data_IF_894063683239
#
_entry.id   IF_894063683239
#
_cell.length_a   1.000
_cell.length_b   1.000
_cell.length_c   1.000
_cell.angle_alpha   90.00
_cell.angle_beta   90.00
_cell.angle_gamma   90.00
#
_symmetry.space_group_name_H-M   'P 1'
#
loop_
_entity.id
_entity.type
_entity.pdbx_description
1 polymer ?
#
# COMPACT_ATOMS: atom_id res chain seq x y z
N UNK A 1 -16.57 11.81 -16.90
CA UNK A 1 -15.13 11.16 -17.06
C UNK A 1 -14.98 9.84 -18.31
N UNK A 2 -13.84 10.32 -19.33
CA UNK A 2 -13.80 9.02 -20.40
C UNK A 2 -13.06 7.89 -19.69
N UNK A 3 -13.06 7.04 -20.72
CA UNK A 3 -12.17 5.72 -20.48
C UNK A 3 -10.92 6.00 -20.83
N UNK A 4 -9.98 7.24 -21.91
CA UNK A 4 -8.81 7.59 -21.98
C UNK A 4 -8.34 8.09 -20.43
N UNK A 5 -9.32 9.47 -19.97
CA UNK A 5 -9.03 10.30 -19.00
C UNK A 5 -8.80 9.30 -17.37
N UNK A 6 -9.57 7.89 -17.38
CA UNK A 6 -9.26 7.15 -15.96
C UNK A 6 -8.14 6.06 -16.60
N UNK A 7 -8.30 5.51 -17.33
CA UNK A 7 -6.83 4.95 -17.79
C UNK A 7 -5.55 5.76 -17.59
N UNK A 8 -5.50 6.88 -17.80
CA UNK A 8 -4.46 7.76 -17.69
C UNK A 8 -4.19 7.82 -15.71
N UNK A 9 -5.16 8.44 -15.31
CA UNK A 9 -5.12 8.65 -14.04
C UNK A 9 -4.74 7.14 -13.23
N UNK A 10 -5.37 5.82 -13.75
CA UNK A 10 -5.05 4.63 -13.40
C UNK A 10 -3.25 4.68 -13.64
N UNK A 11 -2.68 4.41 -14.57
CA UNK A 11 -1.42 4.50 -15.06
C UNK A 11 -0.38 5.67 -13.76
N UNK A 12 -1.20 7.08 -13.34
CA UNK A 12 -0.23 8.12 -12.95
C UNK A 12 -0.25 6.98 -11.32
N UNK A 13 -1.69 6.81 -10.87
CA UNK A 13 -1.78 5.90 -9.41
C UNK A 13 -0.51 4.77 -9.57
N UNK A 14 -0.53 4.17 -10.74
CA UNK A 14 0.06 3.20 -10.42
C UNK A 14 1.53 3.08 -10.47
N UNK A 15 2.26 4.13 -10.71
CA UNK A 15 3.29 4.47 -11.14
C UNK A 15 4.00 5.21 -9.08
N UNK A 16 2.74 6.10 -9.12
CA UNK A 16 3.12 6.58 -7.74
C UNK A 16 2.78 5.39 -6.63
N UNK A 17 2.30 4.70 -6.70
CA UNK A 17 1.78 3.26 -5.58
C UNK A 17 3.20 2.62 -5.34
N UNK A 18 4.19 2.43 -6.51
CA UNK A 18 5.49 2.13 -6.95
C UNK A 18 6.29 2.75 -6.10
N UNK A 19 6.48 3.73 -6.48
CA UNK A 19 7.10 4.52 -5.84
C UNK A 19 7.20 4.94 -3.81
N UNK A 20 5.92 4.69 -4.26
CA UNK A 20 5.66 5.24 -2.25
C UNK A 20 5.79 3.94 -1.76
N UNK A 21 5.45 2.60 -2.44
CA UNK A 21 6.21 1.42 -1.61
C UNK A 21 7.26 1.30 -1.66
N UNK A 22 8.17 1.26 -2.91
CA UNK A 22 9.60 1.22 -2.31
C UNK A 22 10.21 2.14 -1.67
N UNK A 23 9.42 3.32 -1.91
CA UNK A 23 10.20 3.99 -0.21
C UNK A 23 9.78 3.66 0.72
N UNK A 24 8.90 2.63 1.02
CA UNK A 24 9.02 2.19 2.33
C UNK A 24 9.35 0.88 2.77
N UNK A 25 9.83 0.33 1.66
CA UNK A 25 10.57 -0.86 1.31
C UNK A 25 12.24 -0.41 2.33
N UNK A 26 12.70 0.51 1.44
CA UNK A 26 13.95 1.03 1.80
C UNK A 26 13.99 1.60 2.79
N UNK A 27 12.82 2.22 3.67
CA UNK A 27 12.89 2.60 4.85
C UNK A 27 13.15 1.64 6.20
N UNK A 28 11.91 0.72 5.71
CA UNK A 28 12.07 -0.80 6.82
C UNK A 28 13.20 -1.09 6.39
N UNK A 29 14.11 -1.27 5.65
CA UNK A 29 15.82 -1.50 5.10
C UNK A 29 16.56 -1.19 6.22
N UNK A 30 16.11 0.05 6.90
CA UNK A 30 17.33 0.89 7.98
C UNK A 30 17.75 -0.09 9.06
N UNK A 31 18.86 0.29 9.71
CA UNK A 31 19.26 -0.15 10.79
C UNK A 31 17.98 0.05 12.31
N UNK A 32 17.25 1.40 11.93
CA UNK A 32 17.05 2.46 12.89
C UNK A 32 15.54 2.40 11.69
N UNK A 33 14.28 2.32 11.53
CA UNK A 33 13.74 2.75 10.86
C UNK A 33 12.32 3.96 11.01
N UNK A 34 12.64 4.84 10.66
CA UNK A 34 11.60 6.27 11.16
C UNK A 34 9.88 5.78 10.88
N UNK A 35 9.59 5.28 12.04
CA UNK A 35 8.49 4.95 12.07
C UNK A 35 6.82 6.18 12.00
N UNK A 36 7.16 7.59 11.96
CA UNK A 36 6.29 8.18 11.47
C UNK A 36 6.77 8.43 10.43
N UNK A 37 7.62 8.52 9.82
CA UNK A 37 7.71 7.88 8.17
C UNK A 37 6.71 7.00 7.75
N UNK A 38 6.80 6.45 8.08
CA UNK A 38 6.34 4.92 8.07
C UNK A 38 4.61 4.87 7.55
N UNK A 39 4.27 5.42 9.29
CA UNK A 39 2.98 5.49 9.37
C UNK A 39 2.04 6.54 8.14
N UNK A 40 2.73 7.46 7.98
CA UNK A 40 2.51 8.36 7.25
C UNK A 40 2.40 7.95 5.47
N UNK A 41 3.19 7.15 4.77
CA UNK A 41 3.42 6.04 3.85
C UNK A 41 2.86 5.18 4.05
N UNK A 42 2.27 4.42 4.98
CA UNK A 42 1.38 3.33 5.19
C UNK A 42 -0.05 4.40 4.68
N UNK A 43 -0.55 5.18 5.76
CA UNK A 43 -1.73 6.15 5.45
C UNK A 43 -1.52 6.63 3.22
N UNK A 44 -0.72 7.10 3.16
CA UNK A 44 -0.38 7.57 1.92
C UNK A 44 -1.02 6.46 0.81
N UNK A 45 -0.37 5.11 1.05
CA UNK A 45 -0.53 3.92 0.51
C UNK A 45 -1.95 3.74 0.27
N UNK A 46 -2.67 3.76 1.55
CA UNK A 46 -3.86 3.17 1.50
C UNK A 46 -5.24 4.30 0.90
N UNK A 47 -4.85 5.29 0.93
CA UNK A 47 -5.15 6.24 0.19
C UNK A 47 -5.42 6.41 -1.44
N UNK A 48 -4.23 5.91 -1.60
CA UNK A 48 -3.64 5.58 -3.23
C UNK A 48 -4.64 4.29 -3.68
N UNK A 49 -4.76 3.02 -3.01
CA UNK A 49 -5.34 2.00 -3.17
C UNK A 49 -6.87 2.23 -3.34
N UNK A 50 -7.49 2.84 -2.54
CA UNK A 50 -8.71 3.17 -2.25
C UNK A 50 -9.29 4.01 -4.08
N UNK A 51 -8.63 5.01 -3.95
CA UNK A 51 -8.29 5.91 -5.21
C UNK A 51 -8.43 4.87 -6.33
N UNK A 52 -7.47 3.76 -6.41
CA UNK A 52 -7.18 2.86 -7.37
C UNK A 52 -8.22 2.17 -7.72
N UNK A 53 -9.01 1.59 -6.90
CA UNK A 53 -10.27 0.62 -6.57
C UNK A 53 -11.57 1.93 -7.23
N UNK A 54 -11.91 2.64 -6.91
CA UNK A 54 -12.45 3.65 -7.44
C UNK A 54 -12.54 3.57 -8.85
N UNK A 55 -11.01 4.42 -9.25
CA UNK A 55 -11.14 4.40 -10.53
C UNK A 55 -11.45 2.96 -11.22
N UNK A 56 -10.73 1.65 -10.97
CA UNK A 56 -11.01 0.50 -11.24
C UNK A 56 -12.79 -0.02 -11.58
N UNK A 57 -13.37 0.93 -10.70
CA UNK A 57 -15.22 0.48 -10.44
C UNK A 57 -15.81 1.24 -11.78
N UNK A 58 -15.16 2.62 -11.94
CA UNK A 58 -15.79 3.65 -12.69
C UNK A 58 -15.10 3.09 -14.28
N UNK A 59 -13.91 2.50 -14.37
CA UNK A 59 -13.70 2.27 -16.09
C UNK A 59 -14.82 1.03 -15.86
N UNK A 60 -15.14 0.03 -15.01
CA UNK A 60 -15.97 -1.40 -15.11
C UNK A 60 -17.40 -1.00 -15.62
N UNK A 61 -17.51 -0.18 -14.88
CA UNK A 61 -19.47 0.61 -14.88
C UNK A 61 -19.37 1.28 -16.61
N UNK A 62 -18.33 1.99 -16.84
CA UNK A 62 -18.40 2.28 -18.12
C UNK A 62 -18.33 1.56 -19.28
N UNK A 63 -17.39 0.24 -18.97
CA UNK A 63 -17.65 -0.96 -19.50
C UNK A 63 -18.74 -1.91 -20.05
N UNK A 64 -19.31 -1.73 -18.65
CA UNK A 64 -21.25 -2.18 -18.70
C UNK A 64 -21.97 -1.42 -19.26
N UNK A 65 -21.90 -0.56 -19.03
CA UNK A 65 -22.71 0.44 -19.98
C UNK A 65 -21.93 0.42 -21.81
N UNK A 66 -20.72 0.32 -22.70
CA UNK A 66 -20.57 -0.23 -23.48
C UNK A 66 -20.48 -1.49 -24.09
N UNK A 67 -21.22 -2.34 -24.27
CA UNK A 67 -21.14 -4.07 -24.56
C UNK A 67 -19.82 -4.70 -25.83
N UNK A 68 -18.84 -4.06 -24.90
CA UNK A 68 -17.40 -4.71 -25.52
C UNK A 68 -16.34 -4.81 -24.51
N UNK A 69 -16.47 -6.54 -24.10
CA UNK A 69 -15.63 -7.04 -23.34
C UNK A 69 -13.91 -6.94 -23.79
N UNK A 70 -13.24 -5.87 -23.12
CA UNK A 70 -11.77 -6.32 -23.84
C UNK A 70 -10.86 -6.73 -23.14
N UNK A 71 -10.14 -7.46 -23.25
CA UNK A 71 -9.44 -8.60 -22.56
C UNK A 71 -8.58 -7.79 -21.51
N UNK A 72 -7.98 -6.38 -22.08
CA UNK A 72 -6.91 -5.38 -21.32
C UNK A 72 -7.68 -5.20 -19.56
N UNK A 73 -8.44 -5.25 -19.65
CA UNK A 73 -9.64 -4.96 -17.91
C UNK A 73 -9.31 -5.81 -17.18
N UNK A 74 -9.29 -7.46 -17.85
CA UNK A 74 -8.45 -8.59 -16.93
C UNK A 74 -6.86 -8.18 -16.15
N UNK A 75 -6.20 -7.86 -17.04
CA UNK A 75 -4.81 -7.47 -16.58
C UNK A 75 -4.80 -6.44 -16.12
N UNK A 76 -5.58 -5.99 -15.48
CA UNK A 76 -5.69 -4.18 -15.03
C UNK A 76 -6.09 -4.62 -13.36
N UNK A 77 -7.29 -5.68 -13.27
CA UNK A 77 -7.72 -5.91 -12.17
C UNK A 77 -6.80 -7.05 -11.44
N UNK A 78 -5.99 -7.57 -11.95
CA UNK A 78 -5.32 -8.63 -11.61
C UNK A 78 -3.59 -7.54 -10.87
N UNK A 79 -3.18 -7.21 -11.98
CA UNK A 79 -2.40 -6.24 -11.53
C UNK A 79 -2.95 -5.09 -9.88
N UNK A 80 -3.96 -4.96 -9.83
CA UNK A 80 -4.10 -4.02 -8.66
C UNK A 80 -4.97 -5.09 -7.29
N UNK A 81 -4.63 -6.19 -7.34
CA UNK A 81 -5.41 -7.40 -6.66
C UNK A 81 -3.55 -7.61 -5.48
N UNK A 82 -2.61 -7.70 -7.04
CA UNK A 82 -0.89 -7.82 -6.27
C UNK A 82 -0.28 -6.56 -5.31
N UNK A 83 -0.97 -5.62 -5.32
CA UNK A 83 -0.70 -3.95 -5.02
C UNK A 83 -1.32 -4.29 -3.70
N UNK A 84 -2.65 -5.05 -3.19
CA UNK A 84 -3.23 -4.94 -2.29
C UNK A 84 -2.40 -5.85 -1.17
N UNK A 85 -1.57 -7.02 -1.94
CA UNK A 85 -1.01 -7.81 -1.06
C UNK A 85 -0.01 -7.41 -0.83
N UNK A 86 0.96 -6.75 -1.64
CA UNK A 86 2.22 -6.18 -1.24
C UNK A 86 1.68 -5.42 -0.17
N UNK A 87 0.69 -4.31 -0.22
CA UNK A 87 0.61 -3.56 0.87
C UNK A 87 -0.13 -4.28 2.42
N UNK A 88 -0.52 -5.12 2.01
CA UNK A 88 -0.71 -6.27 3.94
C UNK A 88 0.43 -6.64 4.07
N UNK A 89 1.44 -7.40 3.23
CA UNK A 89 2.70 -7.99 3.48
C UNK A 89 3.77 -6.46 4.61
N UNK A 90 3.75 -5.26 3.70
CA UNK A 90 4.00 -4.32 4.44
C UNK A 90 3.20 -3.12 5.47
N UNK A 91 2.28 -3.81 5.58
CA UNK A 91 1.45 -3.14 6.79
C UNK A 91 2.04 -4.81 8.18
N UNK A 92 2.16 -5.50 7.40
CA UNK A 92 2.21 -6.46 8.49
C UNK A 92 3.74 -7.07 9.17
N UNK A 93 4.38 -6.22 8.10
CA UNK A 93 5.87 -6.12 8.29
C UNK A 93 6.25 -4.86 9.37
N UNK A 94 5.35 -3.84 9.33
CA UNK A 94 5.75 -2.60 10.42
C UNK A 94 5.12 -3.09 11.25
N UNK A 95 4.35 -3.37 11.97
CA UNK A 95 3.58 -3.75 13.03
C UNK A 95 4.44 -4.82 13.63
N UNK A 96 4.80 -5.91 13.08
CA UNK A 96 5.90 -6.78 14.06
C UNK A 96 7.20 -6.11 14.13
N UNK A 97 7.56 -4.99 13.66
CA UNK A 97 8.55 -4.24 14.47
C UNK A 97 8.53 -3.25 15.31
N UNK A 98 6.96 -2.62 15.42
CA UNK A 98 6.69 -2.15 16.42
C UNK A 98 6.11 -3.27 17.69
N UNK A 99 5.84 -4.01 17.51
CA UNK A 99 6.10 -5.05 18.67
C UNK A 99 7.39 -5.34 19.02
N UNK A 100 8.25 -5.72 18.67
CA UNK A 100 9.91 -6.16 18.41
C UNK A 100 10.36 -5.21 19.97
N UNK A 101 9.63 -3.34 19.28
CA UNK A 101 10.55 -2.06 20.22
C UNK A 101 9.80 -2.10 21.50
N UNK A 102 8.49 -2.57 21.36
CA UNK A 102 8.08 -2.41 23.01
C UNK A 102 8.66 -3.65 23.43
N UNK A 103 8.87 -5.64 23.24
CA UNK A 103 9.23 -6.39 24.00
C UNK A 103 10.72 -6.12 24.38
N UNK A 104 11.54 -5.27 23.41
CA UNK A 104 12.77 -4.67 24.21
C UNK A 104 12.63 -3.57 25.33
N UNK A 105 11.69 -2.93 25.49
CA UNK A 105 11.69 -2.12 26.14
C UNK A 105 11.23 -2.70 27.64
N UNK A 106 10.67 -3.25 27.74
CA UNK A 106 9.77 -4.30 28.51
C UNK A 106 11.15 -5.50 29.51
N UNK A 107 12.05 -5.98 28.42
CA UNK A 107 12.88 -6.60 29.00
C UNK A 107 14.42 -6.00 29.93
N UNK A 108 14.49 -4.47 29.56
CA UNK A 108 15.62 -3.68 29.92
C UNK A 108 14.70 -2.93 31.34
N UNK A 109 13.37 -2.81 31.38
CA UNK A 109 13.19 -2.25 32.84
C UNK A 109 12.47 -3.24 33.91
N UNK A 110 12.90 -4.66 33.89
CA UNK A 110 13.01 -6.10 35.05
C UNK A 110 14.32 -6.03 35.84
N UNK A 111 15.38 -4.90 35.50
CA UNK A 111 16.92 -5.49 35.67
C UNK A 111 17.40 -4.44 36.86
N UNK A 112 16.53 -3.54 36.82
CA UNK A 112 16.88 -2.07 37.79
C UNK A 112 16.24 -2.27 39.27
N UNK A 113 15.75 -3.59 40.06
CA UNK A 113 14.86 -3.75 41.18
C UNK A 113 15.55 -4.88 41.56
N UNK A 114 16.47 -5.06 42.25
CA UNK A 114 17.13 -6.37 43.26
C UNK A 114 17.85 -5.45 44.09
N UNK A 115 17.54 -4.79 45.12
CA UNK A 115 17.78 -4.51 46.51
C UNK A 115 18.14 -5.96 47.36
#
# INVERSE_FOLDING_TARGET
MNVAQLKTQQKSLRTSFTLSTKTMEEELSKEVPNLTKLSILRLQIGDKISRLEQCQMNITNLFLEEENSDVSYEEDFIKAEKYRDKFSELCARVERMSVKENENKEVHGKKNSSY
#
